data_IF_040159394451
#
_entry.id   IF_040159394451
#
_cell.length_a   1.000
_cell.length_b   1.000
_cell.length_c   1.000
_cell.angle_alpha   90.00
_cell.angle_beta   90.00
_cell.angle_gamma   90.00
#
_symmetry.space_group_name_H-M   'P 1'
#
loop_
_entity.id
_entity.type
_entity.pdbx_description
1 polymer ?
#
# COMPACT_ATOMS: atom_id res chain seq x y z
N UNK A 1 20.21 18.04 -0.21
CA UNK A 1 18.99 17.03 -0.05
C UNK A 1 19.59 16.20 0.87
N UNK A 2 18.71 16.57 1.78
CA UNK A 2 18.32 15.72 3.03
C UNK A 2 17.41 15.10 2.82
N UNK A 3 16.89 14.11 2.67
CA UNK A 3 15.60 13.37 2.01
C UNK A 3 14.80 13.23 2.90
N UNK A 4 13.72 13.48 3.18
CA UNK A 4 12.82 14.27 3.93
C UNK A 4 11.73 12.76 4.43
N UNK A 5 11.99 12.32 5.69
CA UNK A 5 11.93 11.27 5.94
C UNK A 5 10.42 10.90 5.45
N UNK A 6 9.40 11.95 5.82
CA UNK A 6 8.28 11.49 5.82
C UNK A 6 7.83 11.15 4.20
N UNK A 7 8.79 11.49 3.04
CA UNK A 7 8.56 10.87 2.00
C UNK A 7 9.13 10.10 1.32
N UNK A 8 9.42 9.00 2.27
CA UNK A 8 9.94 7.66 2.25
C UNK A 8 9.26 6.55 2.56
N UNK A 9 8.50 7.12 4.12
CA UNK A 9 7.16 6.90 4.57
C UNK A 9 5.35 7.10 3.89
N UNK A 10 5.82 7.97 3.31
CA UNK A 10 4.32 7.77 1.96
C UNK A 10 4.75 7.47 1.16
N UNK A 11 5.66 6.70 0.51
CA UNK A 11 6.14 5.50 -0.55
C UNK A 11 5.70 4.12 0.17
N UNK A 12 6.40 4.02 1.38
CA UNK A 12 5.54 2.90 1.83
C UNK A 12 4.81 2.31 1.89
N UNK A 13 3.70 3.28 2.83
CA UNK A 13 2.39 3.36 2.90
C UNK A 13 1.87 3.23 1.29
N UNK A 14 2.16 3.89 0.47
CA UNK A 14 0.98 3.62 -0.98
C UNK A 14 1.43 2.67 -1.00
N UNK A 15 2.45 1.96 -0.97
CA UNK A 15 2.88 0.40 -1.61
C UNK A 15 2.46 -0.43 -1.02
N UNK A 16 2.20 -0.16 0.75
CA UNK A 16 1.37 -1.12 1.22
C UNK A 16 -0.06 -1.16 1.36
N UNK A 17 -0.63 -0.36 1.00
CA UNK A 17 -2.28 0.19 0.48
C UNK A 17 -2.48 -0.43 -1.27
N UNK A 18 -1.33 -0.48 -1.93
CA UNK A 18 -1.46 -1.22 -3.77
C UNK A 18 -1.44 -2.45 -3.40
N UNK A 19 -0.78 -3.00 -2.03
CA UNK A 19 -1.01 -4.31 -1.56
C UNK A 19 -2.06 -4.70 -1.03
N UNK A 20 -2.46 -4.08 -0.24
CA UNK A 20 -3.91 -3.90 0.76
C UNK A 20 -5.31 -4.27 -0.15
N UNK A 21 -5.15 -3.48 -1.21
CA UNK A 21 -6.51 -3.53 -2.44
C UNK A 21 -6.67 -4.84 -2.81
N UNK A 22 -5.62 -5.53 -3.58
CA UNK A 22 -5.87 -6.73 -4.09
C UNK A 22 -6.79 -8.01 -3.01
N UNK A 23 -6.02 -7.69 -2.06
CA UNK A 23 -6.12 -9.05 -0.75
C UNK A 23 -8.00 -8.78 -0.52
N UNK A 24 -8.27 -6.99 0.17
CA UNK A 24 -9.60 -6.84 0.00
C UNK A 24 -10.64 -7.55 -0.92
N UNK A 25 -10.37 -7.18 -2.30
CA UNK A 25 -10.96 -7.68 -3.64
C UNK A 25 -11.06 -9.10 -3.46
N UNK A 26 -9.69 -9.56 -3.10
CA UNK A 26 -10.10 -11.08 -3.22
C UNK A 26 -10.96 -11.70 -1.93
N UNK A 27 -10.53 -11.23 -0.76
CA UNK A 27 -11.50 -11.46 0.39
C UNK A 27 -12.84 -10.61 0.24
N UNK A 28 -13.74 -9.88 -0.32
CA UNK A 28 -15.10 -9.61 -0.98
C UNK A 28 -15.28 -11.32 -1.79
N UNK A 29 -14.80 -11.01 -2.91
CA UNK A 29 -15.15 -12.24 -3.94
C UNK A 29 -14.95 -13.38 -3.28
N UNK A 30 -14.03 -13.83 -2.13
CA UNK A 30 -14.43 -15.48 -1.31
C UNK A 30 -15.87 -15.42 -0.60
N UNK A 31 -15.68 -14.06 -0.11
CA UNK A 31 -17.10 -13.75 0.70
C UNK A 31 -17.97 -14.09 -0.15
N UNK A 32 -18.60 -13.21 -1.34
CA UNK A 32 -19.42 -13.65 -1.84
C UNK A 32 -19.61 -14.99 -2.71
N UNK A 33 -18.77 -16.22 -2.72
CA UNK A 33 -18.89 -17.10 -3.47
C UNK A 33 -19.03 -18.30 -2.03
N UNK A 34 -19.00 -18.25 -1.23
CA UNK A 34 -18.36 -18.69 0.57
C UNK A 34 -20.07 -18.86 0.86
N UNK A 35 -20.36 -20.31 0.76
CA UNK A 35 -21.72 -20.89 1.17
C UNK A 35 -21.82 -20.47 2.53
N UNK A 36 -20.81 -20.87 3.51
CA UNK A 36 -20.68 -20.51 4.65
C UNK A 36 -19.58 -19.79 5.43
N UNK A 37 -19.75 -18.61 6.33
CA UNK A 37 -18.87 -17.79 6.92
C UNK A 37 -18.23 -18.16 7.23
N UNK A 38 -18.10 -19.38 7.87
CA UNK A 38 -16.76 -20.24 8.43
C UNK A 38 -15.89 -20.62 7.46
N UNK A 39 -16.12 -20.69 6.21
CA UNK A 39 -15.19 -21.50 5.60
C UNK A 39 -13.64 -20.78 5.62
N UNK A 40 -12.87 -22.18 6.07
CA UNK A 40 -11.45 -21.78 6.34
C UNK A 40 -10.54 -21.14 4.93
N UNK A 41 -10.73 -21.02 3.68
CA UNK A 41 -10.75 -20.06 2.84
C UNK A 41 -11.09 -18.53 3.14
N UNK A 42 -12.10 -17.93 3.81
CA UNK A 42 -12.45 -17.00 4.05
C UNK A 42 -11.79 -16.58 5.37
N UNK A 43 -11.33 -17.57 6.11
CA UNK A 43 -10.89 -16.95 7.05
C UNK A 43 -9.34 -16.54 7.63
N UNK A 44 -8.72 -17.41 6.56
CA UNK A 44 -7.31 -17.38 6.02
C UNK A 44 -7.40 -15.26 5.52
N UNK A 45 -8.19 -15.78 3.83
CA UNK A 45 -8.17 -14.32 3.43
C UNK A 45 -8.53 -12.98 4.27
N UNK A 46 -9.36 -13.54 5.52
CA UNK A 46 -9.58 -12.57 6.33
C UNK A 46 -8.40 -12.09 7.38
N UNK A 47 -7.81 -13.09 7.94
CA UNK A 47 -6.59 -12.95 8.70
C UNK A 47 -5.69 -12.11 7.96
N UNK A 48 -4.93 -12.61 6.70
CA UNK A 48 -4.12 -11.83 5.85
C UNK A 48 -4.36 -10.32 5.72
N UNK A 49 -5.74 -10.00 5.55
CA UNK A 49 -6.04 -9.04 5.25
C UNK A 49 -6.12 -7.62 6.23
N UNK A 50 -6.77 -8.61 7.36
CA UNK A 50 -6.37 -7.75 9.06
C UNK A 50 -5.11 -7.73 9.54
N UNK A 51 -4.82 -8.60 9.30
CA UNK A 51 -2.64 -8.43 9.83
C UNK A 51 -2.02 -7.01 8.64
N UNK A 52 -2.31 -7.36 7.25
CA UNK A 52 -1.97 -6.66 6.57
C UNK A 52 -2.38 -4.96 7.08
N UNK A 53 -3.91 -4.41 7.19
CA UNK A 53 -4.64 -3.30 7.52
C UNK A 53 -4.14 -3.04 9.18
N UNK A 54 -3.76 -4.02 9.72
CA UNK A 54 -3.05 -3.43 11.27
C UNK A 54 -1.85 -2.87 10.99
N UNK A 55 -0.82 -3.13 10.19
CA UNK A 55 0.66 -2.84 10.31
C UNK A 55 0.49 -1.64 9.19
N UNK A 56 -0.44 -1.16 8.01
CA UNK A 56 -0.70 -0.02 7.11
C UNK A 56 -1.41 1.00 8.23
N UNK A 57 -1.95 0.42 9.11
CA UNK A 57 -2.51 1.54 10.16
C UNK A 57 -1.57 1.93 11.35
N UNK A 58 -0.78 1.67 11.59
CA UNK A 58 -0.05 1.95 12.35
C UNK A 58 1.51 2.59 11.31
N UNK A 59 1.74 2.40 10.62
CA UNK A 59 2.52 3.36 10.01
C UNK A 59 1.87 4.67 9.10
N UNK A 60 0.68 4.75 8.86
CA UNK A 60 -0.57 5.77 8.75
C UNK A 60 -0.84 6.69 10.59
N UNK A 61 -0.48 5.75 11.61
CA UNK A 61 -0.35 6.68 12.47
C UNK A 61 0.91 7.84 12.49
N UNK A 62 1.76 6.98 12.15
CA UNK A 62 2.94 7.87 12.38
C UNK A 62 3.14 9.25 11.06
N UNK A 63 2.52 9.14 10.13
CA UNK A 63 2.34 9.80 8.97
C UNK A 63 1.42 10.72 9.95
N UNK A 64 0.67 10.26 10.02
CA UNK A 64 -0.59 11.76 10.63
C UNK A 64 -0.24 12.41 11.47
N UNK A 65 1.19 11.86 12.67
CA UNK A 65 1.35 12.74 13.69
C UNK A 65 2.78 13.90 13.28
N UNK A 66 3.31 12.76 12.41
CA UNK A 66 4.22 13.69 11.63
C UNK A 66 3.54 14.93 10.65
N UNK A 67 2.47 14.83 10.11
CA UNK A 67 1.71 15.99 9.60
C UNK A 67 1.23 17.31 11.06
N UNK A 68 0.77 16.47 11.46
CA UNK A 68 -0.07 17.51 12.94
C UNK A 68 1.25 18.01 13.06
N UNK A 69 2.84 17.81 13.53
CA UNK A 69 4.19 18.51 13.94
C UNK A 69 4.35 19.51 13.09
N UNK A 70 4.33 19.22 11.84
CA UNK A 70 4.90 20.21 10.68
C UNK A 70 3.33 21.13 10.78
N UNK A 71 2.53 20.78 10.97
CA UNK A 71 0.94 22.05 10.57
C UNK A 71 1.16 23.12 11.48
N UNK A 72 2.09 22.57 12.88
CA UNK A 72 2.42 23.72 13.58
C UNK A 72 3.68 24.69 13.54
N UNK A 73 4.70 24.25 12.86
CA UNK A 73 5.89 24.96 12.15
C UNK A 73 6.16 24.60 10.75
N UNK A 74 5.61 24.97 9.91
CA UNK A 74 6.01 24.82 8.50
C UNK A 74 7.51 24.94 7.93
N UNK A 75 7.74 26.40 8.45
CA UNK A 75 8.61 27.04 8.21
C UNK A 75 9.89 26.69 8.86
N UNK A 76 9.97 25.97 10.15
CA UNK A 76 11.04 25.54 10.69
C UNK A 76 11.18 24.10 10.12
N UNK A 77 10.76 23.25 9.09
CA UNK A 77 10.83 22.14 8.23
C UNK A 77 11.63 22.47 7.21
N UNK A 78 11.38 24.28 6.78
CA UNK A 78 11.40 24.88 5.35
C UNK A 78 10.54 23.72 4.32
N UNK A 79 9.10 23.73 4.88
CA UNK A 79 7.71 23.21 4.07
C UNK A 79 7.16 24.13 3.73
N UNK A 80 6.62 24.29 2.08
CA UNK A 80 6.02 25.09 1.70
C UNK A 80 4.18 24.51 2.28
N UNK A 81 3.30 26.00 2.42
CA UNK A 81 2.19 25.75 3.63
C UNK A 81 1.33 24.51 2.23
N UNK A 82 1.61 24.83 0.80
CA UNK A 82 0.74 24.07 -0.16
C UNK A 82 1.22 22.46 0.10
N UNK A 83 2.67 22.45 0.50
CA UNK A 83 3.04 20.62 0.58
C UNK A 83 2.38 20.55 1.94
N UNK A 84 2.51 21.28 3.07
CA UNK A 84 1.76 20.81 4.24
C UNK A 84 0.48 20.22 3.99
N UNK A 85 -0.76 20.92 3.17
CA UNK A 85 -1.55 20.94 2.82
C UNK A 85 -1.75 19.55 1.80
N UNK A 86 -0.89 19.40 1.10
CA UNK A 86 -0.73 18.00 0.51
C UNK A 86 -0.77 16.87 1.03
N UNK A 87 0.10 17.00 1.95
CA UNK A 87 0.62 15.80 3.04
C UNK A 87 -1.16 15.62 4.15
N UNK A 88 -1.58 16.24 4.22
CA UNK A 88 -2.65 16.36 5.08
C UNK A 88 -4.28 15.51 4.46
N UNK A 89 -3.91 15.96 3.40
CA UNK A 89 -4.95 15.24 1.79
C UNK A 89 -4.81 14.08 2.24
N UNK A 90 -3.10 14.00 1.70
CA UNK A 90 -3.29 12.19 1.65
C UNK A 90 -3.49 11.31 2.66
N UNK A 91 -2.86 11.33 3.87
CA UNK A 91 -3.10 10.86 5.09
C UNK A 91 -4.70 11.15 5.65
N UNK A 92 -5.30 11.92 5.02
CA UNK A 92 -6.99 11.89 5.78
C UNK A 92 -7.45 10.60 4.40
N UNK A 93 -6.82 10.78 2.96
CA UNK A 93 -7.24 9.91 1.94
C UNK A 93 -7.14 8.31 2.11
N UNK A 94 -5.86 8.26 2.41
CA UNK A 94 -5.73 6.75 2.92
C UNK A 94 -6.24 6.25 3.64
N UNK A 95 -6.54 7.10 4.88
CA UNK A 95 -6.86 6.92 6.59
C UNK A 95 -8.41 6.37 6.03
N UNK A 96 -9.70 7.49 5.43
CA UNK A 96 -10.80 7.23 4.87
C UNK A 96 -10.53 5.45 4.39
N UNK A 97 -9.64 5.21 3.77
CA UNK A 97 -10.12 4.03 2.70
C UNK A 97 -9.63 2.90 3.61
N UNK A 98 -8.64 2.88 4.28
CA UNK A 98 -8.42 1.95 5.62
C UNK A 98 -9.84 1.75 6.60
N UNK A 99 -10.27 2.61 6.83
CA UNK A 99 -11.01 2.46 7.97
C UNK A 99 -12.20 2.26 7.02
N UNK A 100 -12.42 2.41 6.31
CA UNK A 100 -13.89 1.62 5.20
C UNK A 100 -13.42 0.15 4.95
N UNK A 101 -12.39 -0.19 5.00
CA UNK A 101 -11.87 -1.94 4.37
C UNK A 101 -11.86 -2.63 5.83
N UNK A 102 -11.34 -1.79 7.09
CA UNK A 102 -11.79 -2.36 8.11
C UNK A 102 -12.93 -2.05 8.99
N UNK A 103 -14.08 -1.43 8.21
CA UNK A 103 -15.31 -1.60 8.32
C UNK A 103 -16.22 -2.70 8.15
N UNK A 104 -15.72 -2.69 6.88
CA UNK A 104 -16.31 -3.67 6.27
C UNK A 104 -16.30 -5.10 6.65
N UNK A 105 -14.71 -5.60 7.13
CA UNK A 105 -14.05 -6.64 8.05
C UNK A 105 -15.14 -7.08 9.07
N UNK A 106 -15.54 -5.70 9.99
CA UNK A 106 -15.52 -5.84 11.10
C UNK A 106 -17.67 -5.69 10.96
N UNK A 107 -18.16 -5.71 10.08
CA UNK A 107 -19.53 -5.88 9.21
C UNK A 107 -19.72 -7.08 9.47
N UNK A 108 -18.68 -7.89 8.71
CA UNK A 108 -19.08 -9.38 7.95
C UNK A 108 -18.49 -10.29 9.57
N UNK A 109 -17.68 -10.18 10.57
CA UNK A 109 -17.64 -10.88 11.65
C UNK A 109 -19.37 -10.49 12.39
N UNK A 110 -20.04 -9.47 12.62
CA UNK A 110 -20.85 -9.09 13.23
C UNK A 110 -22.36 -10.28 12.61
N UNK A 111 -22.21 -10.10 11.24
CA UNK A 111 -23.46 -10.78 10.47
C UNK A 111 -23.23 -11.95 10.76
N UNK A 112 -21.81 -12.91 10.82
CA UNK A 112 -21.32 -14.47 10.69
C UNK A 112 -21.82 -14.67 12.32
N UNK A 113 -21.34 -13.64 13.33
CA UNK A 113 -22.03 -14.36 14.85
C UNK A 113 -23.00 -14.05 15.02
N UNK A 114 -23.99 -13.12 14.42
CA UNK A 114 -25.31 -13.07 14.79
C UNK A 114 -26.29 -14.13 14.09
N UNK A 115 -25.93 -14.97 12.83
CA UNK A 115 -26.58 -16.23 12.08
C UNK A 115 -25.90 -17.40 12.72
N UNK A 116 -24.87 -17.44 13.11
CA UNK A 116 -24.62 -18.71 14.44
C UNK A 116 -24.98 -18.53 15.46
N UNK A 117 -25.99 -17.33 16.03
CA UNK A 117 -26.93 -17.24 17.71
C UNK A 117 -28.14 -17.87 17.28
N UNK A 118 -28.61 -17.42 15.82
CA UNK A 118 -30.15 -17.98 15.69
C UNK A 118 -30.41 -19.24 16.12
N UNK A 119 -29.36 -20.51 16.35
CA UNK A 119 -29.65 -21.87 15.86
C UNK A 119 -30.03 -22.58 16.99
N UNK A 120 -28.98 -21.94 18.32
CA UNK A 120 -28.87 -22.13 19.79
C UNK A 120 -29.52 -22.19 20.63
N UNK A 121 -31.08 -21.14 20.74
CA UNK A 121 -31.94 -20.54 21.47
C UNK A 121 -33.61 -21.39 21.02
N UNK A 122 -33.53 -22.30 19.92
CA UNK A 122 -35.19 -22.24 20.25
C UNK A 122 -35.16 -23.77 19.29
N UNK A 123 -35.00 -24.92 19.75
CA UNK A 123 -35.88 -26.02 19.79
C UNK A 123 -35.26 -27.13 21.20
N UNK A 124 -36.14 -27.03 22.10
CA UNK A 124 -36.57 -28.02 22.83
C UNK A 124 -37.53 -29.14 21.35
N UNK A 125 -36.11 -29.82 20.88
CA UNK A 125 -36.85 -31.27 20.23
C UNK A 125 -38.27 -32.03 20.91
N UNK A 126 -39.37 -32.27 20.89
CA UNK A 126 -40.34 -32.72 21.09
C UNK A 126 -40.00 -34.63 20.56
N UNK A 127 -39.69 -35.45 21.91
CA UNK A 127 -39.80 -36.71 21.62
C UNK A 127 -39.94 -37.43 20.65
N UNK A 128 -39.18 -37.67 19.56
CA UNK A 128 -39.61 -38.43 18.12
C UNK A 128 -40.59 -39.47 18.16
N UNK A 129 -40.82 -40.01 19.54
CA UNK A 129 -42.15 -41.20 20.10
C UNK A 129 -43.48 -40.55 19.65
N UNK A 130 -43.70 -38.93 19.21
CA UNK A 130 -45.08 -38.56 19.15
C UNK A 130 -45.98 -37.89 18.55
N UNK A 131 -44.75 -37.73 17.43
CA UNK A 131 -45.65 -37.61 15.78
C UNK A 131 -45.95 -38.23 14.83
N UNK A 132 -47.47 -38.27 14.45
CA UNK A 132 -47.17 -39.05 13.45
C UNK A 132 -46.28 -38.96 11.99
N UNK A 133 -45.66 -39.55 10.71
CA UNK A 133 -44.49 -39.52 10.33
C UNK A 133 -44.82 -38.63 9.09
N UNK A 134 -46.58 -38.66 8.79
CA UNK A 134 -46.78 -37.15 7.76
C UNK A 134 -46.00 -35.68 8.51
N UNK A 135 -46.70 -35.67 9.72
CA UNK A 135 -46.43 -34.40 10.21
C UNK A 135 -45.35 -33.78 10.14
N UNK A 136 -44.08 -34.74 10.87
CA UNK A 136 -42.95 -34.36 11.20
C UNK A 136 -42.20 -34.07 9.50
N UNK A 137 -42.51 -35.01 8.43
CA UNK A 137 -42.31 -34.48 6.96
C UNK A 137 -42.59 -32.89 6.66
N UNK A 138 -43.73 -33.05 6.64
CA UNK A 138 -44.15 -31.19 6.70
C UNK A 138 -43.46 -30.75 7.67
N UNK A 139 -43.42 -30.61 8.42
CA UNK A 139 -42.60 -29.85 9.44
C UNK A 139 -40.86 -29.24 9.23
N UNK A 140 -40.36 -30.57 8.60
CA UNK A 140 -39.35 -30.46 8.20
C UNK A 140 -38.88 -29.28 6.81
N UNK A 141 -39.67 -29.83 6.24
CA UNK A 141 -40.02 -28.96 4.78
C UNK A 141 -40.40 -27.67 5.12
N UNK A 142 -41.43 -26.84 5.88
CA UNK A 142 -41.30 -25.69 6.26
C UNK A 142 -40.36 -25.39 6.91
N UNK A 143 -39.55 -25.93 7.99
CA UNK A 143 -38.38 -25.73 7.99
C UNK A 143 -37.10 -25.64 7.22
N UNK A 144 -37.45 -26.56 6.20
CA UNK A 144 -36.48 -26.28 4.82
C UNK A 144 -36.54 -25.18 3.67
N UNK A 145 -37.73 -24.92 3.77
CA UNK A 145 -38.22 -23.65 3.02
C UNK A 145 -37.76 -22.38 3.64
N UNK A 146 -37.92 -22.22 4.83
CA UNK A 146 -37.81 -21.06 6.07
C UNK A 146 -36.31 -20.68 6.16
N UNK A 147 -35.35 -21.87 5.95
CA UNK A 147 -34.19 -21.26 5.97
C UNK A 147 -33.29 -21.19 4.26
N UNK A 148 -34.24 -21.63 3.71
CA UNK A 148 -33.66 -20.91 1.93
C UNK A 148 -34.58 -19.91 2.06
N UNK A 149 -35.29 -18.85 2.57
CA UNK A 149 -35.87 -18.02 2.39
C UNK A 149 -34.97 -16.71 3.13
N UNK A 150 -34.62 -17.57 4.19
CA UNK A 150 -33.24 -16.81 5.14
C UNK A 150 -31.96 -16.31 4.45
N UNK A 151 -31.59 -17.87 3.39
CA UNK A 151 -30.48 -17.74 2.09
C UNK A 151 -30.98 -16.57 1.32
N UNK A 152 -31.62 -16.88 0.71
CA UNK A 152 -32.03 -15.69 -0.52
C UNK A 152 -32.45 -13.98 0.10
N UNK A 153 -32.79 -13.80 0.80
CA UNK A 153 -32.99 -12.25 1.41
C UNK A 153 -31.18 -11.96 2.21
N UNK A 154 -30.39 -12.69 2.54
CA UNK A 154 -29.09 -12.48 2.74
C UNK A 154 -28.65 -12.47 1.21
N UNK A 155 -28.70 -13.22 0.30
CA UNK A 155 -28.50 -12.83 -1.12
C UNK A 155 -28.04 -11.83 -1.93
N UNK A 156 -29.81 -11.52 -1.41
CA UNK A 156 -30.43 -10.19 -1.97
C UNK A 156 -29.53 -8.68 -2.05
N UNK A 157 -29.18 -8.88 0.03
CA UNK A 157 -28.07 -7.59 0.67
C UNK A 157 -27.01 -7.82 -0.38
N UNK A 158 -26.77 -9.11 -0.34
CA UNK A 158 -25.18 -9.22 -0.81
C UNK A 158 -24.86 -9.02 -2.64
N UNK A 159 -26.23 -9.26 -3.47
CA UNK A 159 -26.25 -8.72 -4.46
C UNK A 159 -26.09 -7.53 -4.79
N UNK A 160 -26.79 -6.61 -3.96
CA UNK A 160 -26.48 -4.93 -3.89
C UNK A 160 -25.31 -4.91 -3.72
N UNK A 161 -24.62 -5.01 -2.73
CA UNK A 161 -23.18 -4.74 -2.10
C UNK A 161 -21.89 -5.14 -2.95
N UNK A 162 -22.74 -6.25 -3.60
CA UNK A 162 -21.02 -7.29 -4.93
C UNK A 162 -21.79 -6.15 -5.90
N UNK A 163 -22.89 -5.58 -6.20
CA UNK A 163 -23.05 -5.17 -7.53
C UNK A 163 -21.91 -3.82 -7.28
N UNK A 164 -22.44 -2.68 -6.28
CA UNK A 164 -21.78 -1.47 -6.32
C UNK A 164 -20.01 -2.27 -5.45
N UNK A 165 -19.27 -3.41 -5.31
CA UNK A 165 -18.34 -3.59 -4.84
C UNK A 165 -17.66 -4.36 -6.11
N UNK A 166 -18.33 -5.15 -7.13
CA UNK A 166 -17.92 -4.87 -8.37
C UNK A 166 -17.52 -4.20 -9.41
N UNK A 167 -18.66 -2.73 -9.39
CA UNK A 167 -18.40 -1.92 -9.75
C UNK A 167 -17.35 -0.94 -9.51
N UNK A 168 -17.01 -0.69 -8.10
CA UNK A 168 -15.70 -0.44 -7.14
C UNK A 168 -14.25 -1.50 -7.50
N UNK A 169 -14.43 -2.40 -7.69
CA UNK A 169 -13.33 -3.24 -8.02
C UNK A 169 -13.06 -3.54 -9.50
N UNK A 170 -14.11 -2.87 -10.28
CA UNK A 170 -13.58 -2.86 -11.69
C UNK A 170 -13.23 -1.47 -11.93
N UNK A 171 -13.48 -0.19 -11.37
CA UNK A 171 -13.03 1.06 -11.29
C UNK A 171 -11.45 0.85 -10.52
N UNK A 172 -11.13 0.17 -9.50
CA UNK A 172 -9.82 0.00 -9.11
C UNK A 172 -8.67 -0.77 -10.16
N UNK A 173 -9.69 -1.89 -10.61
CA UNK A 173 -8.68 -2.96 -11.57
C UNK A 173 -8.21 -2.13 -12.76
N UNK A 174 -8.89 -0.52 -13.19
CA UNK A 174 -8.30 0.15 -14.35
C UNK A 174 -7.68 0.83 -13.90
N UNK A 175 -7.84 1.67 -12.19
CA UNK A 175 -6.82 2.34 -11.50
C UNK A 175 -5.42 1.65 -11.63
N UNK A 176 -5.65 0.42 -11.32
CA UNK A 176 -4.10 -0.23 -11.28
C UNK A 176 -3.35 -0.87 -12.39
N UNK A 177 -4.50 -0.74 -13.37
CA UNK A 177 -3.52 -0.72 -14.80
C UNK A 177 -2.85 0.17 -15.12
N UNK A 178 -3.72 1.88 -14.97
CA UNK A 178 -3.38 3.02 -15.36
C UNK A 178 -2.30 2.99 -14.27
N UNK A 179 -2.25 2.50 -13.06
CA UNK A 179 -0.87 3.14 -12.27
C UNK A 179 0.21 2.11 -12.21
N UNK A 180 0.32 0.50 -13.22
CA UNK A 180 0.84 -0.36 -14.22
C UNK A 180 1.70 0.89 -15.67
N UNK A 181 1.32 1.77 -15.37
CA UNK A 181 1.97 2.60 -16.83
C UNK A 181 2.91 3.65 -16.10
N UNK A 182 2.92 4.11 -14.82
CA UNK A 182 3.67 4.58 -14.27
C UNK A 182 4.72 4.57 -13.65
N UNK A 183 4.86 2.74 -13.44
CA UNK A 183 6.25 1.94 -13.15
C UNK A 183 7.10 2.46 -14.21
N UNK A 184 6.03 2.56 -15.92
CA UNK A 184 7.05 2.56 -17.26
C UNK A 184 7.91 4.20 -16.96
N UNK A 185 7.09 5.23 -16.68
CA UNK A 185 7.48 6.77 -16.45
C UNK A 185 8.61 6.17 -15.42
N UNK A 186 8.86 5.52 -14.37
CA UNK A 186 9.84 5.46 -13.23
C UNK A 186 10.74 5.04 -13.61
N UNK A 187 10.94 4.00 -14.01
CA UNK A 187 12.13 3.49 -14.67
C UNK A 187 12.53 3.84 -16.14
N UNK A 188 11.66 4.62 -16.82
CA UNK A 188 12.48 5.28 -17.95
C UNK A 188 12.66 6.90 -17.50
N UNK A 189 12.73 7.68 -16.27
CA UNK A 189 13.45 8.38 -16.06
C UNK A 189 14.95 7.92 -14.48
N UNK A 190 14.57 6.69 -14.42
CA UNK A 190 15.64 6.45 -13.45
C UNK A 190 17.00 5.97 -14.73
N UNK A 191 16.09 5.08 -15.67
CA UNK A 191 17.48 5.19 -16.94
C UNK A 191 17.75 6.64 -17.06
N UNK A 192 17.44 7.07 -17.68
CA UNK A 192 17.99 9.08 -17.88
C UNK A 192 18.60 9.74 -16.98
N UNK A 193 18.30 9.43 -15.70
CA UNK A 193 18.81 10.17 -14.84
C UNK A 193 20.58 8.80 -14.86
N UNK A 194 20.34 7.74 -14.65
CA UNK A 194 21.71 7.08 -14.90
C UNK A 194 22.54 7.44 -16.07
N UNK A 195 22.02 7.45 -17.05
CA UNK A 195 22.73 7.55 -18.23
C UNK A 195 23.23 9.43 -18.03
N UNK A 196 22.73 10.29 -17.17
CA UNK A 196 22.80 11.21 -17.24
C UNK A 196 24.21 11.33 -16.22
N UNK A 197 23.83 10.98 -15.29
CA UNK A 197 24.80 10.79 -13.77
C UNK A 197 26.08 9.44 -14.58
N UNK A 198 26.49 8.83 -14.99
CA UNK A 198 27.35 7.94 -15.59
C UNK A 198 28.15 9.16 -16.94
N UNK A 199 27.90 9.91 -17.37
CA UNK A 199 28.05 10.72 -18.26
C UNK A 199 28.96 12.16 -17.31
N UNK A 200 28.05 12.31 -16.23
CA UNK A 200 28.59 13.22 -15.22
C UNK A 200 29.90 12.94 -14.55
N UNK A 201 30.11 11.59 -14.20
CA UNK A 201 30.94 10.84 -13.37
C UNK A 201 32.42 10.69 -14.51
N UNK A 202 31.92 10.07 -16.15
CA UNK A 202 33.01 10.30 -16.63
C UNK A 202 33.55 11.56 -17.09
N UNK A 203 32.60 12.73 -17.12
CA UNK A 203 33.24 13.90 -17.75
C UNK A 203 33.99 14.57 -15.99
N UNK A 204 33.89 14.63 -15.34
CA UNK A 204 34.23 14.84 -13.61
C UNK A 204 35.66 13.77 -13.64
N UNK A 205 35.73 12.85 -13.96
CA UNK A 205 36.89 12.11 -14.02
C UNK A 205 38.11 12.88 -15.16
N UNK A 206 37.10 12.88 -16.19
CA UNK A 206 38.22 13.65 -17.34
C UNK A 206 38.68 14.83 -16.59
N UNK A 207 37.91 15.87 -16.19
CA UNK A 207 38.19 17.36 -15.47
C UNK A 207 39.37 16.92 -14.85
N UNK A 208 39.10 16.15 -13.60
CA UNK A 208 40.58 15.77 -12.47
C UNK A 208 41.72 15.66 -13.01
N UNK A 209 41.57 14.43 -14.11
CA UNK A 209 42.76 13.88 -14.73
C UNK A 209 43.62 14.62 -15.51
N UNK A 210 42.70 15.71 -16.37
CA UNK A 210 43.32 16.83 -17.31
C UNK A 210 43.67 17.77 -16.57
N UNK A 211 43.50 18.28 -14.98
CA UNK A 211 43.55 19.11 -14.46
C UNK A 211 44.62 19.34 -13.68
N UNK A 212 45.05 17.23 -12.81
CA UNK A 212 46.43 17.56 -12.21
C UNK A 212 47.81 17.23 -13.38
N UNK A 213 47.23 16.70 -14.85
CA UNK A 213 48.39 16.74 -15.84
C UNK A 213 49.00 18.28 -16.07
N UNK A 214 48.14 19.29 -15.70
CA UNK A 214 48.22 20.66 -16.61
C UNK A 214 49.56 21.02 -15.46
N UNK A 215 49.08 21.04 -14.06
CA UNK A 215 49.21 21.68 -12.86
C UNK A 215 50.64 20.64 -12.58
N UNK A 216 51.07 19.32 -12.87
CA UNK A 216 52.60 18.67 -12.77
C UNK A 216 53.22 19.05 -13.92
N UNK A 217 52.69 19.13 -15.07
CA UNK A 217 54.13 19.27 -16.18
C UNK A 217 54.06 20.96 -16.16
N UNK A 218 53.21 22.01 -15.23
CA UNK A 218 53.79 22.95 -15.16
C UNK A 218 54.78 23.09 -14.32
N UNK A 219 54.67 22.69 -13.21
CA UNK A 219 56.09 22.31 -11.90
C UNK A 219 57.34 21.35 -12.61
N UNK A 220 56.89 20.92 -13.30
CA UNK A 220 58.19 20.17 -14.05
C UNK A 220 59.02 21.32 -14.92
N UNK A 221 58.07 22.21 -15.79
CA UNK A 221 58.84 23.12 -16.51
C UNK A 221 59.55 23.94 -15.55
N UNK A 222 58.96 24.45 -14.49
CA UNK A 222 59.43 25.42 -13.80
C UNK A 222 60.69 24.95 -13.05
N UNK A 223 60.21 23.63 -12.63
CA UNK A 223 61.86 22.68 -11.91
C UNK A 223 63.16 23.11 -13.04
N UNK A 224 63.04 22.14 -13.98
CA UNK A 224 63.97 22.38 -14.92
C UNK A 224 64.36 23.82 -15.33
N UNK A 225 63.71 25.13 -15.77
CA UNK A 225 64.36 25.92 -15.85
C UNK A 225 64.83 27.18 -14.77
N UNK A 226 64.73 26.58 -13.33
CA UNK A 226 65.18 26.93 -12.24
C UNK A 226 67.06 26.50 -12.56
N UNK A 227 67.19 24.95 -12.60
CA UNK A 227 67.95 24.34 -12.75
C UNK A 227 69.18 24.40 -14.12
N UNK A 228 68.30 24.77 -14.80
CA UNK A 228 69.13 25.48 -16.27
C UNK A 228 69.43 26.70 -15.68
N UNK A 229 68.85 27.89 -14.95
CA UNK A 229 69.46 28.60 -14.17
C UNK A 229 70.97 29.06 -13.28
N UNK A 230 70.79 27.89 -12.55
CA UNK A 230 71.45 27.47 -11.22
C UNK A 230 72.90 27.10 -12.15
N UNK A 231 73.32 26.20 -13.21
CA UNK A 231 73.89 25.49 -14.24
C UNK A 231 74.87 26.90 -14.75
N UNK A 232 74.00 27.69 -15.78
CA UNK A 232 74.20 28.75 -16.13
C UNK A 232 74.96 29.91 -14.77
N UNK A 233 74.80 29.64 -13.73
CA UNK A 233 75.50 30.60 -12.86
C UNK A 233 76.67 30.26 -12.55
N UNK A 234 76.58 28.31 -11.99
CA UNK A 234 78.08 28.10 -11.78
C UNK A 234 78.79 27.79 -12.79
N UNK A 235 78.59 28.11 -14.04
CA UNK A 235 79.09 27.97 -15.45
C UNK A 235 80.08 29.49 -15.69
N UNK A 236 79.42 30.51 -15.19
CA UNK A 236 79.89 32.08 -15.24
C UNK A 236 80.35 32.30 -14.38
N UNK A 237 80.27 31.61 -12.55
CA UNK A 237 80.86 32.25 -11.43
C UNK A 237 82.21 31.08 -11.44
#
# INVERSE_FOLDING_TARGET
>A
NHDDPFLQVQADVLSALNTSRPLFASYLRIRSSASSATSPELREARSELEQQLQDLGQDLEDLIESVKAVEHDPYRFGLEIDEVERRRRLVKDVGDEVQNMRGELLRAVNDAQTKGKGVVNGDVLPDPASFEEDEYAAFEQERQQELMHEQDEALDGVFKTVGNLRQQADDMGRELEEQGELLNDVDNVADRVGGKLQTGLKKMGYVIKKNEDRWSSCCIGVLIFVLILLLVLLLVL
#
